data_IF_438360403796
#
_entry.id   IF_438360403796
#
_cell.length_a   1.000
_cell.length_b   1.000
_cell.length_c   1.000
_cell.angle_alpha   90.00
_cell.angle_beta   90.00
_cell.angle_gamma   90.00
#
_symmetry.space_group_name_H-M   'P 1'
#
loop_
_entity.id
_entity.type
_entity.pdbx_description
1 polymer ?
#
# COMPACT_ATOMS: atom_id res chain seq x y z
N UNK A 1 -50.41 -28.83 -23.85
CA UNK A 1 -49.74 -27.37 -23.77
C UNK A 1 -49.84 -26.85 -22.38
N UNK A 2 -48.46 -26.42 -22.09
CA UNK A 2 -47.26 -25.17 -22.49
C UNK A 2 -48.33 -24.28 -21.42
N UNK A 3 -47.65 -23.51 -20.54
CA UNK A 3 -46.76 -23.16 -20.30
C UNK A 3 -46.43 -22.85 -18.87
N UNK A 4 -46.12 -23.08 -18.24
CA UNK A 4 -45.64 -22.57 -16.69
C UNK A 4 -44.28 -21.96 -17.08
N UNK A 5 -43.77 -20.48 -17.14
CA UNK A 5 -42.42 -20.10 -17.50
C UNK A 5 -41.70 -19.75 -16.29
N UNK A 6 -40.25 -20.25 -16.05
CA UNK A 6 -39.45 -20.40 -14.78
C UNK A 6 -39.03 -18.88 -15.28
N UNK A 7 -38.97 -18.00 -14.07
CA UNK A 7 -38.17 -16.85 -14.12
C UNK A 7 -37.08 -17.31 -12.95
N UNK A 8 -35.74 -17.56 -13.24
CA UNK A 8 -34.60 -18.27 -12.41
C UNK A 8 -33.79 -16.97 -12.97
N UNK A 9 -33.49 -16.31 -12.62
CA UNK A 9 -32.71 -14.82 -13.02
C UNK A 9 -31.45 -15.16 -12.77
N UNK A 10 -30.40 -14.92 -13.87
CA UNK A 10 -28.90 -15.56 -13.91
C UNK A 10 -27.75 -15.02 -12.86
N UNK A 11 -27.99 -15.97 -11.46
CA UNK A 11 -26.19 -16.11 -11.20
C UNK A 11 -25.13 -16.71 -11.46
N UNK A 12 -25.18 -15.85 -13.02
CA UNK A 12 -23.42 -16.87 -13.30
C UNK A 12 -22.65 -16.63 -12.26
N UNK A 13 -22.75 -17.31 -11.38
CA UNK A 13 -21.17 -18.20 -10.02
C UNK A 13 -20.28 -18.38 -11.69
N UNK A 14 -18.86 -17.91 -11.26
CA UNK A 14 -17.76 -18.40 -12.09
C UNK A 14 -17.50 -19.92 -11.28
N UNK A 15 -17.91 -21.17 -11.81
CA UNK A 15 -17.64 -21.67 -11.50
C UNK A 15 -16.34 -22.45 -12.30
N UNK A 16 -15.21 -22.26 -11.50
CA UNK A 16 -13.72 -22.90 -11.44
C UNK A 16 -13.96 -24.10 -12.04
N UNK A 17 -13.96 -24.91 -13.16
CA UNK A 17 -13.90 -26.25 -13.26
C UNK A 17 -12.25 -26.59 -13.32
N UNK A 18 -11.99 -26.65 -11.81
CA UNK A 18 -10.56 -27.27 -11.41
C UNK A 18 -10.83 -29.22 -12.04
N UNK A 19 -10.65 -29.88 -12.92
CA UNK A 19 -10.42 -31.34 -13.08
C UNK A 19 -10.29 -31.73 -12.57
N UNK A 20 -10.10 -33.16 -11.70
CA UNK A 20 -9.83 -34.13 -10.92
C UNK A 20 -8.41 -34.36 -11.29
N UNK A 21 -7.41 -34.46 -11.72
CA UNK A 21 -6.46 -35.84 -11.26
C UNK A 21 -4.63 -35.06 -11.02
N UNK A 22 -4.22 -35.38 -9.56
CA UNK A 22 -3.02 -34.96 -9.37
C UNK A 22 -2.89 -33.08 -8.39
N UNK A 23 -3.22 -32.83 -7.79
CA UNK A 23 -2.68 -31.71 -7.19
C UNK A 23 -2.16 -30.66 -8.03
N UNK A 24 -3.19 -29.87 -8.93
CA UNK A 24 -3.05 -29.10 -9.13
C UNK A 24 -3.50 -27.48 -8.48
N UNK A 25 -2.80 -26.91 -7.87
CA UNK A 25 -2.95 -25.90 -6.80
C UNK A 25 -3.50 -25.23 -7.96
N UNK A 26 -4.94 -24.87 -8.17
CA UNK A 26 -5.27 -23.83 -8.85
C UNK A 26 -5.02 -22.30 -8.05
N UNK A 27 -4.31 -22.27 -9.17
CA UNK A 27 -3.54 -20.46 -8.69
C UNK A 27 -4.48 -19.63 -8.79
N UNK A 28 -4.48 -18.44 -8.00
CA UNK A 28 -5.12 -17.20 -8.04
C UNK A 28 -4.52 -16.24 -8.54
N UNK A 29 -2.82 -16.02 -8.83
CA UNK A 29 -2.52 -15.47 -9.56
C UNK A 29 -2.07 -15.51 -10.99
N UNK A 30 -2.24 -14.06 -11.77
CA UNK A 30 -2.10 -14.32 -13.45
C UNK A 30 -0.69 -14.70 -13.47
N UNK A 31 -1.05 -15.94 -14.93
CA UNK A 31 -0.06 -16.79 -15.10
C UNK A 31 1.07 -16.33 -16.04
N UNK A 32 0.68 -14.82 -16.20
CA UNK A 32 2.14 -13.54 -16.71
C UNK A 32 3.15 -13.61 -15.35
N UNK A 33 2.83 -13.28 -14.25
CA UNK A 33 3.31 -12.96 -12.89
C UNK A 33 4.37 -14.68 -12.61
N UNK A 34 3.44 -15.57 -12.58
CA UNK A 34 3.91 -17.37 -11.82
C UNK A 34 5.07 -17.79 -13.04
N UNK A 35 5.34 -16.97 -14.10
CA UNK A 35 6.48 -17.32 -14.65
C UNK A 35 8.04 -16.41 -14.87
N UNK A 36 7.73 -15.65 -14.37
CA UNK A 36 9.04 -14.91 -13.51
C UNK A 36 10.04 -15.70 -13.01
N UNK A 37 10.67 -15.57 -13.22
CA UNK A 37 11.94 -16.28 -12.82
C UNK A 37 12.14 -15.88 -11.00
N UNK A 38 11.95 -15.07 -10.99
CA UNK A 38 12.11 -14.11 -9.33
C UNK A 38 10.39 -14.01 -8.73
N UNK A 39 9.23 -14.65 -9.05
CA UNK A 39 8.49 -14.90 -8.89
C UNK A 39 8.06 -15.73 -7.36
N UNK A 40 9.14 -16.65 -6.99
CA UNK A 40 9.67 -17.12 -6.35
C UNK A 40 10.15 -16.65 -4.56
N UNK A 41 10.30 -15.11 -4.98
CA UNK A 41 10.84 -14.23 -4.03
C UNK A 41 9.97 -13.28 -3.09
N UNK A 42 8.37 -13.24 -3.94
CA UNK A 42 6.85 -12.65 -2.69
C UNK A 42 6.97 -13.94 -2.25
N UNK A 43 6.35 -13.54 -0.83
CA UNK A 43 5.65 -14.20 0.38
C UNK A 43 4.34 -14.87 -0.28
N UNK A 44 3.90 -14.64 -1.58
CA UNK A 44 2.50 -15.34 -1.93
C UNK A 44 1.74 -15.56 -1.05
N UNK A 45 1.34 -16.45 -0.03
CA UNK A 45 0.63 -17.30 0.71
C UNK A 45 0.55 -16.46 2.01
N UNK A 46 1.51 -15.49 1.98
CA UNK A 46 2.07 -15.39 3.85
C UNK A 46 2.17 -14.11 3.72
N UNK A 47 1.62 -13.22 3.00
CA UNK A 47 1.56 -11.56 2.76
C UNK A 47 0.05 -11.57 3.05
N UNK A 48 0.23 -10.00 4.15
CA UNK A 48 -1.37 -9.22 3.41
C UNK A 48 -2.22 -9.64 4.94
N UNK A 49 -1.55 -10.13 5.36
CA UNK A 49 -2.17 -10.72 6.66
C UNK A 49 -1.79 -10.44 7.95
N UNK A 50 -2.69 -9.65 9.16
CA UNK A 50 -2.40 -8.86 10.47
C UNK A 50 -3.29 -10.04 11.43
N UNK A 51 -2.90 -10.28 12.82
CA UNK A 51 -3.20 -10.83 13.65
C UNK A 51 -4.48 -9.88 14.79
N UNK A 52 -4.77 -8.59 14.63
CA UNK A 52 -5.20 -7.49 14.80
C UNK A 52 -6.67 -7.69 14.05
N UNK A 53 -7.37 -7.96 15.38
CA UNK A 53 -8.95 -8.08 14.40
C UNK A 53 -9.51 -6.97 14.82
N UNK A 54 -9.20 -5.71 13.88
CA UNK A 54 -9.80 -4.47 14.16
C UNK A 54 -10.98 -4.20 13.48
N UNK A 55 -12.10 -3.52 13.99
CA UNK A 55 -13.14 -3.20 12.95
C UNK A 55 -12.73 -1.53 11.90
N UNK A 56 -13.50 -1.47 10.85
CA UNK A 56 -12.80 -0.37 10.12
C UNK A 56 -12.17 0.93 10.43
N UNK A 57 -11.22 1.61 9.98
CA UNK A 57 -11.30 2.74 11.05
C UNK A 57 -11.99 3.65 10.08
N UNK A 58 -12.67 4.71 10.17
CA UNK A 58 -13.68 5.21 9.69
C UNK A 58 -13.28 6.46 10.85
N UNK A 59 -12.58 8.01 10.06
CA UNK A 59 -12.51 8.85 10.50
C UNK A 59 -10.88 9.71 10.76
N UNK A 60 -9.51 8.61 10.54
CA UNK A 60 -8.38 9.15 10.24
C UNK A 60 -7.95 8.65 11.48
N UNK A 61 -8.18 7.95 12.61
CA UNK A 61 -7.88 7.58 13.91
C UNK A 61 -6.14 6.79 14.08
N UNK A 62 -5.93 6.69 15.25
CA UNK A 62 -4.64 5.90 15.69
C UNK A 62 -4.71 4.72 14.96
N UNK A 63 -3.74 4.09 14.15
CA UNK A 63 -4.15 2.75 14.08
C UNK A 63 -3.75 1.91 15.55
N UNK A 64 -4.26 0.33 15.64
CA UNK A 64 -3.68 -0.20 16.86
C UNK A 64 -2.28 -1.00 16.60
N UNK A 65 -1.45 -1.20 17.63
CA UNK A 65 -0.55 -1.60 17.45
C UNK A 65 -0.31 -2.66 16.32
N UNK A 66 0.16 -3.20 15.45
CA UNK A 66 0.35 -4.40 15.02
C UNK A 66 -0.55 -4.62 13.75
N UNK A 67 -1.59 -3.62 13.50
CA UNK A 67 -2.44 -3.31 12.47
C UNK A 67 -2.14 -3.65 11.26
N UNK A 68 -1.25 -3.04 10.65
CA UNK A 68 -0.36 -2.34 9.34
C UNK A 68 1.02 -2.88 9.47
N UNK A 69 1.21 -4.43 9.77
CA UNK A 69 2.45 -5.13 9.98
C UNK A 69 3.47 -4.51 8.68
N UNK A 70 2.96 -4.31 7.37
CA UNK A 70 3.82 -3.98 6.35
C UNK A 70 4.01 -2.81 6.12
N UNK A 71 3.38 -1.85 7.21
CA UNK A 71 4.25 -0.65 7.09
C UNK A 71 5.62 -0.10 7.19
N UNK A 72 6.52 0.89 6.49
CA UNK A 72 7.59 1.17 6.75
C UNK A 72 7.95 2.20 6.83
N UNK A 73 8.66 3.29 8.14
CA UNK A 73 9.11 4.44 8.20
C UNK A 73 10.27 4.60 7.29
N UNK A 74 10.54 5.53 6.52
CA UNK A 74 11.79 6.03 6.12
C UNK A 74 12.27 6.76 7.09
N UNK A 75 13.33 6.93 7.15
CA UNK A 75 14.23 7.76 8.22
C UNK A 75 14.80 8.72 7.45
N UNK A 76 14.99 10.37 7.70
CA UNK A 76 15.64 11.19 7.57
C UNK A 76 16.38 11.20 8.74
N UNK A 77 18.02 11.73 8.56
CA UNK A 77 18.93 11.77 9.34
C UNK A 77 18.82 13.50 9.52
N UNK A 78 19.22 14.38 10.52
CA UNK A 78 19.36 15.53 10.87
C UNK A 78 21.37 15.97 10.94
N UNK A 79 22.01 14.96 10.68
CA UNK A 79 22.97 15.00 10.94
C UNK A 79 24.02 15.19 11.78
N UNK A 80 23.35 14.94 13.32
CA UNK A 80 23.13 14.88 14.37
C UNK A 80 22.52 13.12 14.98
N UNK A 81 22.40 12.28 14.15
CA UNK A 81 22.06 11.32 14.79
C UNK A 81 20.35 11.13 15.02
N UNK A 82 19.73 11.71 15.00
CA UNK A 82 18.07 11.78 15.11
C UNK A 82 17.52 11.97 13.86
N UNK A 83 17.07 11.05 13.40
CA UNK A 83 15.92 10.28 12.55
C UNK A 83 14.30 10.34 12.66
N UNK A 84 13.58 11.43 11.71
CA UNK A 84 12.22 11.09 12.03
C UNK A 84 11.71 10.34 10.67
N UNK A 85 10.87 9.82 10.93
CA UNK A 85 9.96 9.47 9.48
C UNK A 85 9.59 10.75 8.73
N UNK A 86 10.35 10.86 7.16
CA UNK A 86 10.16 11.63 6.24
C UNK A 86 8.89 11.10 5.30
N UNK A 87 9.08 9.85 5.25
CA UNK A 87 8.13 9.22 3.95
C UNK A 87 7.57 6.98 4.86
N UNK A 88 6.64 7.24 4.18
CA UNK A 88 6.35 5.75 4.29
C UNK A 88 7.02 5.03 3.24
N UNK A 89 6.97 3.46 3.67
CA UNK A 89 6.98 2.69 2.38
C UNK A 89 6.23 1.28 2.67
N UNK A 90 6.30 0.34 1.65
CA UNK A 90 5.62 -0.92 2.40
C UNK A 90 6.43 -1.91 1.84
N UNK A 91 6.79 -3.14 3.20
CA UNK A 91 7.58 -4.45 3.12
C UNK A 91 6.68 -5.30 1.98
N UNK A 92 7.95 -5.78 0.97
CA UNK A 92 6.91 -6.91 0.06
C UNK A 92 7.48 -8.07 -0.62
N UNK A 93 8.04 -7.99 0.87
CA UNK A 93 9.40 -9.65 0.71
C UNK A 93 10.36 -9.49 1.92
N UNK A 94 10.64 -10.31 2.20
CA UNK A 94 11.68 -10.37 3.66
C UNK A 94 13.07 -9.49 3.22
N UNK A 95 13.06 -8.49 1.93
CA UNK A 95 14.55 -7.85 2.12
C UNK A 95 14.19 -6.49 1.02
N UNK A 96 12.80 -6.25 0.56
CA UNK A 96 12.42 -5.37 -0.03
C UNK A 96 11.30 -4.37 0.46
N UNK A 97 11.39 -3.35 0.45
CA UNK A 97 10.58 -2.17 0.68
C UNK A 97 9.84 -1.20 -0.66
N UNK A 98 9.28 -1.04 -0.90
CA UNK A 98 8.55 0.04 -2.12
C UNK A 98 8.39 0.98 -1.85
N UNK A 99 8.48 1.85 -2.44
CA UNK A 99 8.08 3.35 -1.80
C UNK A 99 8.09 4.21 -2.68
N UNK A 100 8.15 6.12 -2.68
CA UNK A 100 7.85 6.30 -4.25
C UNK A 100 9.07 7.21 -4.13
N UNK A 101 9.41 7.38 -5.81
CA UNK A 101 11.05 7.24 -5.85
C UNK A 101 11.59 9.01 -5.30
N UNK A 102 10.41 10.09 -5.05
CA UNK A 102 10.83 11.15 -5.27
C UNK A 102 11.11 11.26 -3.33
N UNK A 103 10.68 10.17 -2.28
CA UNK A 103 11.15 9.73 -1.49
C UNK A 103 12.73 10.03 -1.05
N UNK A 104 13.24 9.50 -1.69
CA UNK A 104 14.90 8.38 -1.68
C UNK A 104 15.88 9.41 -2.50
N UNK A 105 15.24 10.79 -2.68
CA UNK A 105 16.59 11.71 -3.38
C UNK A 105 17.56 11.72 -2.47
N UNK A 106 19.15 11.65 -3.60
CA UNK A 106 20.11 11.85 -2.63
C UNK A 106 20.72 12.74 -1.96
N UNK A 107 20.07 13.62 -1.99
CA UNK A 107 20.10 15.49 -0.65
C UNK A 107 19.14 14.36 0.82
N UNK A 108 17.64 13.59 0.69
CA UNK A 108 17.16 13.30 1.86
C UNK A 108 17.83 12.42 2.57
N UNK A 109 18.99 12.22 2.21
CA UNK A 109 19.76 10.92 3.07
C UNK A 109 19.02 10.40 3.94
N UNK A 110 18.22 9.06 3.27
CA UNK A 110 17.48 7.91 3.61
C UNK A 110 18.41 7.26 3.95
N UNK A 111 18.84 6.93 4.77
CA UNK A 111 20.28 5.19 5.09
C UNK A 111 19.11 4.10 5.79
N UNK A 112 18.16 4.50 6.52
CA UNK A 112 17.65 3.36 7.22
C UNK A 112 15.86 3.29 7.24
N UNK A 113 15.38 2.35 7.17
CA UNK A 113 14.43 2.30 7.81
C UNK A 113 14.02 1.79 9.71
N UNK A 114 12.49 2.64 9.01
CA UNK A 114 12.22 1.65 10.56
C UNK A 114 10.84 0.62 10.43
N UNK A 115 10.60 -0.57 10.70
CA UNK A 115 9.58 -1.85 10.43
C UNK A 115 9.26 -2.13 12.21
N UNK A 116 8.16 -2.18 11.82
CA UNK A 116 7.22 -2.32 13.14
C UNK A 116 6.80 -1.26 14.27
N UNK A 117 7.28 -0.22 13.67
CA UNK A 117 7.14 1.21 14.68
C UNK A 117 5.78 1.57 14.66
N UNK A 118 5.31 2.03 16.02
CA UNK A 118 3.96 2.85 16.00
C UNK A 118 3.94 3.81 16.54
N UNK A 119 4.46 4.62 17.74
CA UNK A 119 4.57 5.68 18.07
C UNK A 119 6.01 6.06 18.04
N UNK A 120 6.54 7.28 17.10
CA UNK A 120 8.32 7.91 17.09
C UNK A 120 8.87 7.73 18.70
N UNK A 121 7.34 8.37 19.53
CA UNK A 121 8.69 8.56 21.08
C UNK A 121 9.00 7.24 22.06
N UNK A 122 8.51 6.34 21.68
CA UNK A 122 9.04 5.26 22.95
C UNK A 122 9.79 3.93 21.79
N UNK A 123 10.75 3.53 22.72
CA UNK A 123 11.47 2.47 22.00
C UNK A 123 10.95 1.17 22.34
N UNK A 124 9.79 1.28 23.42
CA UNK A 124 8.73 -0.09 23.66
C UNK A 124 7.54 -0.09 23.16
N UNK A 125 6.58 -0.77 22.92
CA UNK A 125 5.26 0.15 23.12
C UNK A 125 4.65 -2.00 23.50
N UNK A 126 3.46 -1.81 24.04
CA UNK A 126 2.78 -3.37 24.92
C UNK A 126 1.38 -2.74 24.50
N UNK A 127 0.49 -3.83 24.31
CA UNK A 127 -0.95 -4.13 24.02
C UNK A 127 -0.93 -5.45 25.09
N UNK A 128 -1.44 -5.37 26.56
CA UNK A 128 -0.96 -6.17 26.95
C UNK A 128 0.23 -7.26 27.30
N UNK A 129 0.28 -8.72 27.27
CA UNK A 129 0.76 -9.48 27.17
C UNK A 129 2.49 -9.37 25.19
N UNK A 130 1.74 -8.52 24.56
CA UNK A 130 2.21 -8.09 23.15
C UNK A 130 2.81 -7.11 23.19
N UNK A 131 4.07 -6.91 23.38
CA UNK A 131 4.89 -6.14 23.45
C UNK A 131 5.73 -6.27 22.20
N UNK A 132 6.16 -4.82 21.45
CA UNK A 132 7.02 -4.73 20.29
C UNK A 132 8.33 -3.98 20.16
N UNK A 133 9.48 -4.12 19.33
CA UNK A 133 10.43 -2.73 19.46
C UNK A 133 10.52 -2.80 18.04
N UNK A 134 10.44 -1.19 17.78
CA UNK A 134 10.85 -0.87 16.16
C UNK A 134 11.79 -1.52 15.69
N UNK A 135 12.25 -1.76 15.01
CA UNK A 135 13.42 -2.64 13.95
C UNK A 135 14.12 -1.40 13.50
N UNK A 136 14.86 -0.70 13.45
CA UNK A 136 16.12 0.11 12.11
C UNK A 136 16.71 -0.65 11.72
N UNK A 137 17.26 -0.74 10.62
CA UNK A 137 17.05 -1.39 9.33
C UNK A 137 17.96 -0.85 8.33
N UNK A 138 19.07 -1.11 7.92
CA UNK A 138 19.81 0.05 6.88
C UNK A 138 19.38 -0.53 5.70
N UNK A 139 19.72 0.58 4.77
CA UNK A 139 19.39 0.33 3.28
C UNK A 139 20.71 0.01 2.26
N UNK A 140 20.63 -1.00 2.05
CA UNK A 140 21.43 -1.24 1.16
C UNK A 140 21.66 -0.55 -0.64
N UNK A 141 20.50 -0.68 -0.65
CA UNK A 141 20.37 0.00 -2.22
C UNK A 141 19.22 0.30 -2.50
N UNK A 142 19.11 1.54 -3.44
CA UNK A 142 18.18 2.18 -4.16
C UNK A 142 17.93 1.53 -5.21
N UNK A 143 16.46 1.27 -5.77
CA UNK A 143 16.17 1.42 -7.14
C UNK A 143 15.19 1.95 -7.38
N UNK A 144 15.33 3.04 -8.18
CA UNK A 144 14.56 4.32 -8.80
C UNK A 144 13.48 3.61 -10.06
N UNK A 145 12.99 3.57 -10.64
CA UNK A 145 12.08 3.19 -12.00
C UNK A 145 13.15 4.67 -12.78
N UNK A 146 13.73 3.69 -14.05
CA UNK A 146 14.70 4.76 -14.60
C UNK A 146 13.80 5.38 -15.65
N UNK A 147 12.87 5.58 -15.54
CA UNK A 147 11.69 6.47 -16.53
C UNK A 147 10.78 7.66 -15.26
N UNK A 148 11.32 7.51 -14.16
CA UNK A 148 10.89 8.20 -13.13
C UNK A 148 11.18 9.82 -13.67
N UNK A 149 9.96 10.46 -13.76
CA UNK A 149 10.43 12.00 -14.15
C UNK A 149 9.62 13.17 -13.12
N UNK A 150 9.93 13.54 -12.26
CA UNK A 150 10.32 14.16 -11.13
C UNK A 150 9.32 15.59 -11.71
N UNK A 151 9.30 16.28 -12.24
CA UNK A 151 8.39 17.02 -13.28
C UNK A 151 6.90 16.65 -13.36
N UNK A 152 6.57 15.68 -13.88
CA UNK A 152 5.05 15.07 -14.59
C UNK A 152 4.99 14.38 -13.53
N UNK A 153 5.83 13.72 -12.22
CA UNK A 153 5.11 13.19 -11.67
C UNK A 153 4.80 11.27 -11.93
N UNK A 154 5.61 11.21 -12.88
CA UNK A 154 5.42 9.68 -13.13
C UNK A 154 6.15 8.79 -13.28
N UNK A 155 5.98 7.53 -12.78
CA UNK A 155 6.71 6.30 -12.83
C UNK A 155 7.67 6.83 -11.49
N UNK A 156 6.69 7.54 -10.14
CA UNK A 156 7.14 7.56 -8.70
C UNK A 156 7.29 6.43 -8.07
N UNK A 157 7.91 5.77 -8.03
CA UNK A 157 8.40 3.95 -7.64
C UNK A 157 9.75 4.32 -7.33
N UNK A 158 10.12 3.58 -6.35
CA UNK A 158 11.64 3.20 -6.14
C UNK A 158 11.22 1.54 -5.30
N UNK A 159 12.57 0.88 -5.15
CA UNK A 159 12.75 -0.27 -4.15
C UNK A 159 14.10 -0.16 -3.36
N UNK A 160 13.69 -0.18 -1.93
CA UNK A 160 15.01 -0.24 -1.56
C UNK A 160 15.08 -1.69 -0.85
N UNK A 161 16.47 -2.04 -1.16
CA UNK A 161 16.99 -3.54 -1.01
C UNK A 161 17.40 -3.63 0.78
N UNK A 162 16.98 -4.17 1.55
CA UNK A 162 17.56 -3.95 3.48
C UNK A 162 18.86 -5.07 2.71
N UNK A 163 20.13 -4.14 4.14
CA UNK A 163 21.26 -4.98 3.99
C UNK A 163 21.21 -6.34 4.99
N UNK A 164 20.00 -6.14 5.84
CA UNK A 164 19.87 -8.03 6.44
C UNK A 164 18.30 -7.94 5.79
N UNK A 165 17.83 -9.66 5.85
CA UNK A 165 16.76 -10.48 5.51
C UNK A 165 16.12 -10.17 6.91
N UNK A 166 14.84 -10.04 7.09
CA UNK A 166 13.91 -10.70 8.06
C UNK A 166 13.52 -11.51 7.95
N UNK A 167 14.16 -12.36 9.36
CA UNK A 167 14.06 -13.67 9.75
C UNK A 167 13.25 -14.27 9.63
N UNK A 168 12.29 -13.73 10.47
CA UNK A 168 11.54 -14.08 10.83
C UNK A 168 10.08 -13.05 10.45
N UNK A 169 8.87 -13.29 10.15
CA UNK A 169 7.79 -12.88 10.25
C UNK A 169 6.70 -12.85 11.46
N UNK A 170 6.68 -11.62 12.20
CA UNK A 170 5.43 -11.51 13.13
C UNK A 170 4.78 -10.83 13.37
N UNK A 171 3.78 -10.54 14.38
CA UNK A 171 2.77 -9.86 14.41
C UNK A 171 2.67 -7.92 14.25
N UNK A 172 4.03 -7.44 14.03
CA UNK A 172 4.80 -6.65 13.66
C UNK A 172 5.26 -6.09 12.69
N UNK A 173 5.66 -7.30 11.92
CA UNK A 173 6.67 -6.75 10.60
C UNK A 173 6.19 -8.68 9.90
N UNK A 174 5.70 -7.88 8.55
CA UNK A 174 4.99 -9.06 8.18
C UNK A 174 4.87 -8.29 6.20
N UNK A 175 4.77 -8.63 5.37
CA UNK A 175 4.85 -8.52 4.14
C UNK A 175 3.57 -7.96 3.58
N UNK A 176 3.08 -6.95 2.54
CA UNK A 176 1.98 -6.92 1.73
C UNK A 176 1.85 -7.87 0.40
N UNK A 177 0.30 -7.99 0.22
CA UNK A 177 0.66 -8.61 -0.96
C UNK A 177 0.68 -8.01 -2.41
N UNK A 178 1.08 -7.98 -3.41
CA UNK A 178 1.36 -7.39 -4.53
C UNK A 178 0.06 -7.74 -4.98
N UNK A 179 -0.47 -6.78 -6.11
CA UNK A 179 -2.08 -7.08 -6.75
C UNK A 179 -1.41 -7.84 -8.37
N UNK A 180 -1.54 -9.42 -7.64
CA UNK A 180 -1.33 -9.87 -8.93
C UNK A 180 -2.53 -11.18 -8.91
N UNK A 181 -3.57 -10.72 -8.31
CA UNK A 181 -4.82 -11.90 -8.41
C UNK A 181 -5.66 -12.00 -9.93
N UNK A 182 -5.49 -12.98 -10.63
CA UNK A 182 -6.28 -12.95 -11.89
C UNK A 182 -8.07 -12.21 -12.02
N UNK A 183 -8.31 -12.06 -10.64
CA UNK A 183 -9.66 -11.39 -10.85
C UNK A 183 -9.76 -9.91 -10.43
N UNK A 184 -8.22 -9.85 -10.29
CA UNK A 184 -7.81 -7.68 -10.53
C UNK A 184 -7.78 -7.41 -12.04
N UNK A 185 -8.49 -6.15 -11.98
CA UNK A 185 -7.87 -5.08 -13.17
C UNK A 185 -8.13 -3.71 -12.71
N UNK A 186 -7.78 -3.09 -13.69
CA UNK A 186 -7.64 -1.60 -13.43
C UNK A 186 -8.87 -0.67 -13.10
N UNK A 187 -10.22 -1.20 -12.87
CA UNK A 187 -11.30 -1.14 -12.82
C UNK A 187 -12.00 -1.41 -11.16
N UNK A 188 -10.85 -2.84 -10.57
CA UNK A 188 -11.39 -3.25 -9.47
C UNK A 188 -11.82 -2.32 -8.34
N UNK A 189 -11.17 -1.35 -8.35
CA UNK A 189 -11.21 -0.77 -6.77
C UNK A 189 -12.23 0.78 -7.42
N UNK A 190 -12.44 0.73 -7.95
CA UNK A 190 -13.35 2.10 -8.41
C UNK A 190 -14.48 2.20 -7.78
N UNK A 191 -14.46 3.22 -6.93
CA UNK A 191 -15.97 3.21 -6.11
C UNK A 191 -15.71 2.93 -4.80
N UNK A 192 -15.04 1.61 -4.59
CA UNK A 192 -14.07 1.22 -3.30
C UNK A 192 -13.64 2.28 -2.32
N UNK A 193 -14.00 1.95 -1.28
CA UNK A 193 -12.77 2.49 0.08
C UNK A 193 -11.90 1.10 0.46
N UNK A 194 -10.64 2.34 0.48
CA UNK A 194 -9.58 1.79 0.50
C UNK A 194 -9.11 2.41 1.83
N UNK A 195 -7.65 2.16 2.69
CA UNK A 195 -7.32 2.66 3.41
C UNK A 195 -5.58 2.68 3.10
N UNK A 196 -5.04 4.28 3.82
CA UNK A 196 -3.92 4.34 3.65
C UNK A 196 -3.64 4.99 4.81
N UNK A 197 -2.20 3.84 5.47
CA UNK A 197 -1.67 4.32 6.71
C UNK A 197 -0.33 4.86 7.02
N UNK A 198 -0.14 5.92 7.53
CA UNK A 198 1.17 6.52 7.86
C UNK A 198 1.37 7.45 9.10
N UNK A 199 2.34 8.53 8.92
CA UNK A 199 2.40 9.28 10.40
C UNK A 199 2.56 10.29 9.52
N UNK A 200 2.00 10.86 8.76
CA UNK A 200 1.85 11.78 8.32
C UNK A 200 1.11 12.94 8.81
N UNK A 201 0.99 13.97 8.50
CA UNK A 201 0.37 15.24 9.27
C UNK A 201 -0.75 15.07 9.41
N UNK A 202 -1.25 15.49 10.99
CA UNK A 202 -2.60 15.02 11.41
C UNK A 202 -3.80 16.21 11.40
N UNK A 203 -3.39 17.58 11.06
CA UNK A 203 -4.42 18.61 10.96
C UNK A 203 -3.58 19.93 10.89
N UNK A 204 -4.12 21.16 10.18
CA UNK A 204 -3.45 22.19 10.19
C UNK A 204 -2.45 23.22 11.15
N UNK A 205 -1.51 22.13 12.25
CA UNK A 205 -1.01 22.42 12.96
C UNK A 205 0.44 22.31 12.49
N UNK A 206 0.49 21.75 11.61
CA UNK A 206 2.16 21.54 10.55
C UNK A 206 2.99 20.61 11.87
N UNK A 207 2.26 19.71 12.10
CA UNK A 207 2.47 18.50 13.26
C UNK A 207 2.57 16.97 12.54
N UNK A 208 3.89 16.25 12.57
CA UNK A 208 3.64 15.04 11.96
C UNK A 208 3.05 14.62 12.92
N UNK A 209 2.58 13.36 12.80
CA UNK A 209 2.02 12.63 14.36
C UNK A 209 2.92 11.26 14.71
N UNK A 210 2.62 11.38 16.26
CA UNK A 210 3.65 10.33 16.89
C UNK A 210 3.31 8.81 16.54
N UNK A 211 1.78 8.91 16.79
CA UNK A 211 1.44 7.89 16.32
C UNK A 211 1.16 7.19 14.84
N UNK A 212 1.16 6.17 14.40
CA UNK A 212 0.72 5.28 13.31
C UNK A 212 -0.72 5.94 13.13
N UNK A 213 -1.34 6.88 12.08
CA UNK A 213 -3.09 6.48 11.64
C UNK A 213 -3.22 6.10 10.81
N UNK A 214 -4.26 5.81 10.38
CA UNK A 214 -5.18 5.08 9.21
C UNK A 214 -6.81 5.97 8.97
N UNK A 215 -6.71 6.13 7.62
CA UNK A 215 -7.73 6.82 7.08
C UNK A 215 -8.20 5.44 5.51
N UNK A 216 -9.41 5.94 5.36
CA UNK A 216 -9.92 5.35 4.65
C UNK A 216 -10.79 6.30 3.33
N UNK A 217 -10.38 5.67 2.08
CA UNK A 217 -10.48 6.94 1.20
C UNK A 217 -11.09 6.17 -0.30
N UNK A 218 -11.90 6.89 -0.83
CA UNK A 218 -12.80 6.45 -2.11
C UNK A 218 -12.09 6.47 -3.23
N UNK A 219 -11.66 5.27 -4.06
CA UNK A 219 -11.17 5.44 -5.03
C UNK A 219 -12.47 6.11 -6.15
N UNK A 220 -12.08 7.24 -6.89
CA UNK A 220 -11.65 7.69 -8.14
C UNK A 220 -12.07 6.84 -9.06
N UNK A 221 -12.87 7.02 -10.45
CA UNK A 221 -12.51 6.53 -11.72
C UNK A 221 -11.49 7.54 -12.07
N UNK A 222 -10.78 7.18 -13.28
CA UNK A 222 -10.12 7.85 -13.79
C UNK A 222 -10.81 8.94 -14.48
N UNK A 223 -11.77 8.80 -15.32
CA UNK A 223 -12.78 9.67 -15.95
C UNK A 223 -12.68 10.74 -14.72
N UNK A 224 -13.33 10.20 -13.69
CA UNK A 224 -13.59 11.58 -12.37
C UNK A 224 -11.85 12.25 -12.21
N UNK A 225 -11.09 11.30 -11.92
CA UNK A 225 -9.70 12.02 -11.93
C UNK A 225 -9.09 13.31 -12.44
N UNK A 226 -9.39 12.65 -14.20
CA UNK A 226 -9.16 13.72 -15.19
C UNK A 226 -9.93 14.65 -15.35
N UNK A 227 -11.08 14.79 -14.92
CA UNK A 227 -11.97 15.98 -14.67
C UNK A 227 -11.66 17.05 -13.66
N UNK A 228 -10.52 16.73 -12.89
CA UNK A 228 -9.85 17.69 -11.70
C UNK A 228 -8.85 17.72 -12.03
N UNK A 229 -7.94 17.03 -12.56
CA UNK A 229 -6.52 17.24 -12.69
C UNK A 229 -6.17 17.43 -14.33
N UNK A 230 -7.41 17.33 -15.19
CA UNK A 230 -6.88 17.68 -16.72
C UNK A 230 -6.57 16.27 -17.15
N UNK A 231 -5.05 16.13 -16.82
CA UNK A 231 -4.81 14.50 -17.39
C UNK A 231 -4.35 13.48 -16.26
N UNK A 232 -4.46 12.36 -16.06
CA UNK A 232 -3.92 11.29 -15.59
C UNK A 232 -3.41 10.14 -15.68
N UNK A 233 -2.19 9.49 -15.85
CA UNK A 233 -1.62 8.61 -16.54
C UNK A 233 -2.57 7.21 -16.10
N UNK A 234 -2.16 6.16 -16.72
CA UNK A 234 -2.83 4.57 -17.09
C UNK A 234 -1.87 3.79 -15.63
N UNK A 235 -0.77 4.65 -15.38
CA UNK A 235 0.29 4.12 -14.43
C UNK A 235 -0.15 4.70 -12.76
N UNK A 236 -1.45 5.52 -12.68
CA UNK A 236 -1.58 6.33 -11.40
C UNK A 236 -3.18 5.76 -11.20
N UNK A 237 -3.67 6.02 -9.85
CA UNK A 237 -4.93 5.60 -9.50
C UNK A 237 -5.29 6.74 -8.62
N UNK A 238 -6.66 7.41 -8.43
CA UNK A 238 -6.95 8.45 -7.30
C UNK A 238 -7.73 8.36 -6.32
N UNK A 239 -7.40 8.59 -5.50
CA UNK A 239 -8.75 8.77 -3.95
C UNK A 239 -9.09 9.93 -3.89
N UNK A 240 -10.15 10.64 -3.51
CA UNK A 240 -10.72 11.59 -3.17
C UNK A 240 -10.70 11.48 -1.63
N UNK A 241 -10.29 12.70 -0.96
CA UNK A 241 -10.50 13.07 0.52
C UNK A 241 -11.52 12.92 0.51
N UNK A 242 -12.13 12.37 1.86
CA UNK A 242 -13.92 12.38 2.06
C UNK A 242 -13.98 13.11 4.10
N UNK A 243 -14.97 14.55 3.52
CA UNK A 243 -15.35 14.98 4.80
C UNK A 243 -13.78 15.25 5.65
N UNK A 244 -13.10 16.15 5.01
CA UNK A 244 -11.88 16.22 6.02
C UNK A 244 -10.66 15.03 6.05
N UNK A 245 -10.91 13.99 5.32
CA UNK A 245 -10.25 12.55 5.57
C UNK A 245 -9.59 12.33 4.10
N UNK A 246 -8.02 12.55 4.48
CA UNK A 246 -6.76 12.07 3.02
C UNK A 246 -6.05 11.94 3.29
N UNK A 247 -4.70 11.37 2.68
CA UNK A 247 -3.78 11.11 3.00
C UNK A 247 -2.58 12.58 3.10
N UNK A 248 -2.01 12.83 3.89
CA UNK A 248 -1.20 14.26 3.91
C UNK A 248 0.20 13.85 3.76
N UNK A 249 0.72 14.83 3.97
CA UNK A 249 2.13 14.99 4.29
C UNK A 249 3.04 14.28 5.30
N UNK A 250 3.66 13.39 4.73
CA UNK A 250 4.10 12.19 5.66
C UNK A 250 3.96 10.48 5.39
N UNK A 251 2.81 10.65 4.51
CA UNK A 251 1.83 9.64 4.45
C UNK A 251 2.64 9.27 2.67
N UNK A 252 3.82 9.94 1.97
CA UNK A 252 3.91 9.88 0.71
C UNK A 252 4.77 8.60 0.96
N UNK A 253 4.69 7.85 -0.03
CA UNK A 253 5.37 6.59 -0.52
C UNK A 253 4.65 5.76 0.95
N UNK A 254 3.97 5.98 1.21
CA UNK A 254 3.02 5.30 2.16
C UNK A 254 2.07 4.47 1.12
N UNK A 255 1.59 3.39 1.80
CA UNK A 255 0.56 2.44 1.07
C UNK A 255 -0.99 2.72 0.64
N UNK A 256 -1.36 3.00 -0.06
CA UNK A 256 -3.11 2.67 -0.46
C UNK A 256 -3.44 1.06 -0.47
N UNK A 257 -4.26 0.51 0.13
CA UNK A 257 -4.22 -0.95 0.45
C UNK A 257 -5.78 -1.51 0.39
N UNK A 258 -6.54 -2.63 -0.54
CA UNK A 258 -7.15 -3.18 -0.84
C UNK A 258 -7.52 -4.21 -0.38
N UNK A 259 -8.52 -4.51 -0.04
CA UNK A 259 -8.90 -6.28 0.10
C UNK A 259 -9.03 -6.91 -1.06
N UNK A 260 -8.60 -7.90 -1.25
CA UNK A 260 -8.47 -8.54 -2.24
C UNK A 260 -9.16 -10.24 -2.03
N UNK A 261 -9.78 -10.86 -2.18
CA UNK A 261 -10.29 -12.34 -2.28
C UNK A 261 -9.59 -13.21 -2.27
N UNK A 262 -8.49 -14.25 -1.66
CA UNK A 262 -7.22 -14.83 -1.95
C UNK A 262 -7.51 -16.52 -2.82
N UNK A 263 -8.70 -16.51 -1.94
CA UNK A 263 -9.45 -18.18 -2.59
C UNK A 263 -10.76 -18.24 -2.91
N UNK A 264 -11.16 -19.46 -3.37
CA UNK A 264 -13.00 -19.88 -3.41
C UNK A 264 -13.41 -19.09 -2.02
N UNK A 265 -12.99 -19.75 -0.90
CA UNK A 265 -13.51 -19.13 0.27
C UNK A 265 -13.99 -17.79 0.09
N UNK A 266 -15.58 -17.98 0.56
CA UNK A 266 -15.89 -15.79 0.68
C UNK A 266 -15.59 -15.13 1.57
N UNK A 267 -14.36 -16.02 2.88
CA UNK A 267 -14.28 -15.46 4.19
C UNK A 267 -12.69 -15.45 3.86
N UNK A 268 -11.93 -15.75 3.03
CA UNK A 268 -10.35 -15.42 2.35
C UNK A 268 -9.91 -14.01 1.73
N UNK A 269 -9.55 -13.24 2.91
CA UNK A 269 -9.38 -11.93 2.41
C UNK A 269 -7.87 -12.11 2.69
N UNK A 270 -7.01 -10.94 1.59
CA UNK A 270 -6.05 -10.39 2.25
C UNK A 270 -6.03 -8.53 1.78
N UNK A 271 -4.70 -8.12 2.45
CA UNK A 271 -4.21 -6.92 1.91
C UNK A 271 -3.78 -6.60 1.12
N UNK A 272 -3.81 -6.08 -0.11
CA UNK A 272 -3.03 -5.84 -1.41
C UNK A 272 -2.76 -4.73 -1.27
N UNK A 273 -1.33 -4.11 -2.09
CA UNK A 273 -0.96 -2.67 -2.45
C UNK A 273 -1.08 -2.21 -3.62
N UNK A 274 -2.66 -1.53 -3.39
CA UNK A 274 -3.05 -1.29 -4.64
C UNK A 274 -2.41 0.19 -5.49
N UNK A 275 -1.86 0.89 -4.50
CA UNK A 275 -1.06 1.87 -4.63
C UNK A 275 0.18 2.40 -3.63
N UNK A 276 0.45 3.30 -4.42
CA UNK A 276 1.99 4.03 -3.46
C UNK A 276 1.49 5.67 -3.48
N UNK A 277 1.60 6.05 -2.41
CA UNK A 277 1.01 7.90 -2.09
C UNK A 277 2.20 8.71 -3.13
N UNK A 278 1.52 9.37 -3.72
CA UNK A 278 2.60 10.33 -4.64
C UNK A 278 2.13 11.39 -4.39
N UNK A 279 1.22 12.22 -4.58
CA UNK A 279 1.19 13.55 -4.75
C UNK A 279 -0.42 14.07 -4.41
N UNK A 280 -0.73 15.05 -4.14
CA UNK A 280 -2.02 15.42 -3.53
C UNK A 280 -2.26 16.51 -4.85
N UNK A 281 -3.60 17.13 -4.95
CA UNK A 281 -4.33 18.48 -5.76
C UNK A 281 -5.38 18.93 -5.07
N UNK A 282 -5.50 19.91 -4.43
CA UNK A 282 -6.57 20.97 -3.60
C UNK A 282 -7.74 20.84 -4.47
N UNK A 283 -9.02 20.66 -3.91
CA UNK A 283 -10.10 20.45 -4.94
C UNK A 283 -10.90 21.72 -4.67
N UNK A 284 -10.60 22.46 -3.93
CA UNK A 284 -11.53 24.02 -3.67
C UNK A 284 -10.04 25.37 -3.37
N UNK A 285 -10.53 26.50 -3.47
CA UNK A 285 -9.81 27.43 -3.10
C UNK A 285 -9.16 27.55 -1.74
N UNK A 286 -10.78 26.90 -0.94
CA UNK A 286 -10.41 26.47 0.30
C UNK A 286 -9.47 25.71 1.17
N UNK A 287 -9.22 24.70 0.21
CA UNK A 287 -8.15 24.07 0.50
C UNK A 287 -7.00 24.09 0.18
N UNK A 288 -6.29 25.46 -1.04
CA UNK A 288 -4.97 26.13 -1.40
C UNK A 288 -4.71 26.69 0.33
N UNK A 289 -5.10 26.88 1.04
CA UNK A 289 -3.95 27.09 1.99
C UNK A 289 -3.10 25.05 2.02
N UNK A 290 -2.17 25.59 1.85
CA UNK A 290 -0.92 24.23 1.51
C UNK A 290 -0.63 23.21 2.94
N UNK A 291 -1.92 23.20 3.57
CA UNK A 291 -2.05 22.75 4.91
C UNK A 291 -3.24 22.15 5.09
N UNK A 292 -4.12 21.90 4.29
CA UNK A 292 -5.59 21.37 3.87
C UNK A 292 -5.72 20.07 3.47
N UNK A 293 -5.31 19.33 3.95
CA UNK A 293 -5.46 17.60 3.78
C UNK A 293 -6.98 17.30 4.29
N UNK A 294 -7.43 16.70 3.35
CA UNK A 294 -9.10 16.48 4.25
C UNK A 294 -10.11 16.84 2.62
N UNK A 295 -9.56 17.67 1.89
CA UNK A 295 -10.21 18.03 0.62
C UNK A 295 -9.54 18.11 -0.64
N UNK A 296 -8.70 16.81 -1.04
CA UNK A 296 -7.83 16.98 -2.29
C UNK A 296 -8.18 15.53 -2.68
N UNK A 297 -7.83 15.56 -3.72
CA UNK A 297 -7.64 14.02 -4.64
C UNK A 297 -6.03 13.78 -4.35
N UNK A 298 -5.90 12.39 -3.57
CA UNK A 298 -4.57 11.97 -4.18
C UNK A 298 -4.14 11.27 -4.67
N UNK A 299 -3.01 11.29 -5.46
CA UNK A 299 -2.88 10.37 -6.57
C UNK A 299 -1.82 9.44 -6.24
N UNK A 300 -1.95 8.45 -6.47
CA UNK A 300 -1.18 7.24 -6.26
C UNK A 300 -0.50 6.73 -7.40
N UNK A 301 0.76 5.56 -7.26
CA UNK A 301 1.32 4.99 -8.13
C UNK A 301 0.02 3.27 -8.37
N UNK A 302 0.18 3.29 -9.54
CA UNK A 302 -0.72 2.08 -9.95
C UNK A 302 -0.02 0.99 -9.51
N UNK A 303 0.26 -0.13 -8.60
CA UNK A 303 0.93 -0.81 -8.21
C UNK A 303 0.86 -1.73 -9.20
N UNK A 304 -0.01 -2.12 -9.74
CA UNK A 304 -0.62 -3.23 -10.99
C UNK A 304 0.44 -3.30 -12.29
N UNK A 305 0.32 -1.66 -12.42
CA UNK A 305 1.26 -1.59 -13.78
C UNK A 305 3.16 -1.59 -13.76
N UNK A 306 3.31 -1.86 -12.32
CA UNK A 306 4.81 -1.86 -12.17
C UNK A 306 5.28 -3.35 -11.49
N UNK A 307 4.19 -4.48 -11.50
CA UNK A 307 4.84 -5.88 -10.64
C UNK A 307 5.51 -6.44 -11.72
N UNK A 308 5.43 -6.10 -12.99
CA UNK A 308 6.66 -6.97 -13.78
C UNK A 308 7.79 -6.26 -13.59
N UNK A 309 7.76 -4.94 -13.30
CA UNK A 309 8.99 -4.03 -12.97
C UNK A 309 9.43 -4.30 -11.17
N UNK A 310 8.95 -4.63 -10.59
CA UNK A 310 9.53 -4.96 -9.23
C UNK A 310 9.85 -6.16 -8.99
N UNK A 311 9.68 -7.54 -10.09
CA UNK A 311 9.93 -9.06 -10.51
C UNK A 311 11.52 -8.87 -10.71
N UNK A 312 11.78 -7.86 -12.00
CA UNK A 312 12.84 -7.60 -12.50
C UNK A 312 13.76 -7.16 -12.18
N UNK A 313 13.81 -6.33 -10.47
CA UNK A 313 14.76 -5.86 -9.80
C UNK A 313 15.06 -6.01 -8.58
N UNK A 314 13.80 -7.20 -8.10
CA UNK A 314 13.80 -7.85 -6.68
C UNK A 314 14.93 -9.20 -7.15
N UNK A 315 15.72 -9.24 -5.90
CA UNK A 315 17.20 -10.28 -6.70
C UNK A 315 17.23 -11.22 -4.31
N UNK A 316 17.97 -12.10 -4.95
CA UNK A 316 18.38 -13.23 -3.71
C UNK A 316 19.32 -12.48 -2.68
#
# INVERSE_FOLDING_TARGET
SNSVVNILSALAAVVVFCRSAGVVQCSFHGRQFERHPNWNLLPHDECGFTTVLADRIFGGNEAYLGQYPWIVGLLQEDGVGNGRIWCGGSLINDRYVVTAAHCVHPEDHIEYVVLGEHNQNTSEECNGDLCNCARRVKIRNIFDHPDYDKYDTINDISLLRLDERITEFDDFVRPICLPTFKHLNKNSFNGKYLETAGWGQTDRKNSDSDFLKAVTVPVISEKKCRWWLGYVHKTQICAMGNNGLDACHGDSGGPLMGYVQKSSDPADYVRVLVGITSFGTPIDESARDDLACGNAIGVYVRVSEYVDWILDNIRK
#
